data_IF_738773452855
#
_entry.id   IF_738773452855
#
_cell.length_a   1.000
_cell.length_b   1.000
_cell.length_c   1.000
_cell.angle_alpha   90.00
_cell.angle_beta   90.00
_cell.angle_gamma   90.00
#
_symmetry.space_group_name_H-M   'P 1'
#
loop_
_entity.id
_entity.type
_entity.pdbx_description
1 polymer ?
#
# COMPACT_ATOMS: atom_id res chain seq x y z
N UNK A 1 17.88 27.76 40.06
CA UNK A 1 18.60 26.82 40.07
C UNK A 1 17.31 25.56 39.71
N UNK A 2 17.20 25.39 38.28
CA UNK A 2 16.42 23.61 38.01
C UNK A 2 14.97 23.72 37.88
N UNK A 3 14.03 23.61 36.97
CA UNK A 3 14.85 23.78 35.54
C UNK A 3 13.21 23.15 34.96
N UNK A 4 12.93 24.06 33.93
CA UNK A 4 12.35 23.52 32.58
C UNK A 4 12.62 22.67 32.23
N UNK A 5 11.59 21.70 32.03
CA UNK A 5 11.60 20.69 31.55
C UNK A 5 10.44 20.96 30.18
N UNK A 6 11.46 21.35 28.82
CA UNK A 6 10.81 21.65 27.47
C UNK A 6 11.41 19.98 27.04
N UNK A 7 10.37 19.34 26.83
CA UNK A 7 10.48 18.46 25.96
C UNK A 7 9.00 18.32 24.67
N UNK A 8 10.16 19.31 24.38
CA UNK A 8 9.33 19.71 22.34
C UNK A 8 9.97 18.66 21.77
N UNK A 9 8.74 17.23 21.64
CA UNK A 9 9.20 16.75 21.21
C UNK A 9 9.46 17.00 19.19
N UNK A 10 10.41 16.42 18.61
CA UNK A 10 11.00 16.94 17.43
C UNK A 10 9.54 16.29 16.59
N UNK A 11 9.26 17.28 16.09
CA UNK A 11 8.04 17.16 14.75
C UNK A 11 7.88 15.58 13.83
N UNK A 12 6.45 15.47 14.51
CA UNK A 12 5.86 14.25 13.83
C UNK A 12 5.46 15.16 12.53
N UNK A 13 6.02 14.62 11.72
CA UNK A 13 5.80 15.19 10.29
C UNK A 13 4.17 14.64 10.08
N UNK A 14 3.47 15.38 10.03
CA UNK A 14 2.26 15.33 9.62
C UNK A 14 2.25 14.42 8.10
N UNK A 15 2.09 13.19 7.90
CA UNK A 15 2.01 12.42 6.36
C UNK A 15 1.16 12.47 5.63
N UNK A 16 0.35 13.35 6.11
CA UNK A 16 -1.19 14.13 5.00
C UNK A 16 -0.57 14.66 3.99
N UNK A 17 0.52 15.48 4.14
CA UNK A 17 0.39 16.35 2.58
C UNK A 17 1.53 15.46 1.88
N UNK A 18 1.70 14.22 2.05
CA UNK A 18 2.68 13.40 0.71
C UNK A 18 1.85 12.81 -0.23
N UNK A 19 0.13 11.66 0.27
CA UNK A 19 -0.59 11.13 -0.15
C UNK A 19 -1.62 11.65 -0.20
N UNK A 20 -2.71 11.23 -1.30
CA UNK A 20 -3.97 12.00 -1.29
C UNK A 20 -4.67 11.05 -0.58
N UNK A 21 -5.85 11.55 -0.35
CA UNK A 21 -6.76 10.55 0.12
C UNK A 21 -7.52 9.50 -0.32
N UNK A 22 -6.80 8.74 -1.14
CA UNK A 22 -6.59 7.84 -1.78
C UNK A 22 -5.98 6.86 -1.00
N UNK A 23 -4.67 7.20 -0.14
CA UNK A 23 -3.67 6.17 0.82
C UNK A 23 -4.17 6.20 2.37
N UNK A 24 -4.71 4.98 2.64
CA UNK A 24 -5.07 4.90 4.16
C UNK A 24 -4.59 3.72 4.90
N UNK A 25 -4.49 4.06 5.94
CA UNK A 25 -3.76 2.85 6.74
C UNK A 25 -4.95 2.77 8.09
N UNK A 26 -5.12 1.96 7.95
CA UNK A 26 -6.83 1.65 9.14
C UNK A 26 -6.32 1.59 10.02
N UNK A 27 -5.17 1.20 10.57
CA UNK A 27 -4.93 1.25 12.61
C UNK A 27 -3.73 2.35 12.03
N UNK A 28 -3.41 3.67 11.46
CA UNK A 28 -1.59 4.41 11.27
C UNK A 28 -0.71 3.47 10.84
N UNK A 29 -0.10 3.92 11.80
CA UNK A 29 1.29 3.16 11.90
C UNK A 29 1.42 2.16 12.47
N UNK A 30 0.55 1.00 12.59
CA UNK A 30 0.67 -0.22 13.37
C UNK A 30 -0.45 -1.40 12.98
N UNK A 31 -0.48 -0.61 11.62
CA UNK A 31 -1.58 -1.08 10.79
C UNK A 31 0.04 -2.30 10.18
N UNK A 32 -1.20 -3.77 9.44
CA UNK A 32 -0.11 -4.53 8.80
C UNK A 32 -0.48 -4.34 7.49
N UNK A 33 -1.18 -3.31 7.30
CA UNK A 33 -1.56 -2.95 5.73
C UNK A 33 -2.10 -1.42 5.67
N UNK A 34 -1.83 -1.55 4.36
CA UNK A 34 -1.88 -0.01 3.45
C UNK A 34 -3.33 0.03 2.15
N UNK A 35 -4.13 0.65 2.67
CA UNK A 35 -5.05 0.85 1.16
C UNK A 35 -5.15 1.98 0.18
N UNK A 36 -5.19 1.36 -0.87
CA UNK A 36 -4.66 1.88 -1.67
C UNK A 36 -6.19 2.36 -2.67
N UNK A 37 -6.74 3.49 -2.98
CA UNK A 37 -8.34 3.78 -3.68
C UNK A 37 -7.93 4.39 -4.85
N UNK A 38 -8.18 4.44 -5.72
CA UNK A 38 -8.67 5.18 -7.02
C UNK A 38 -10.13 5.93 -7.07
N UNK A 39 -9.92 7.29 -6.65
CA UNK A 39 -11.18 8.36 -6.98
C UNK A 39 -12.21 7.99 -8.27
N UNK A 40 -11.38 7.66 -9.46
CA UNK A 40 -12.38 7.33 -10.38
C UNK A 40 -12.89 6.13 -11.07
N UNK A 41 -12.21 4.82 -9.87
CA UNK A 41 -13.07 3.79 -9.64
C UNK A 41 -13.56 3.34 -8.73
N UNK A 42 -14.25 3.66 -7.75
CA UNK A 42 -15.29 3.54 -6.57
C UNK A 42 -15.26 1.91 -6.60
N UNK A 43 -15.18 1.36 -5.32
CA UNK A 43 -15.07 0.14 -4.81
C UNK A 43 -13.80 -0.45 -5.64
N UNK A 44 -13.15 -0.51 -6.48
CA UNK A 44 -12.12 -0.89 -6.54
C UNK A 44 -10.80 -0.55 -5.27
N UNK A 45 -10.21 -0.90 -5.04
CA UNK A 45 -9.17 -1.02 -3.72
C UNK A 45 -7.87 -2.44 -4.26
N UNK A 46 -7.08 -1.95 -3.92
CA UNK A 46 -5.72 -2.41 -3.85
C UNK A 46 -4.85 -2.59 -2.61
N UNK A 47 -4.69 -3.38 -1.93
CA UNK A 47 -4.30 -3.96 -0.38
C UNK A 47 -3.01 -4.12 -0.01
N UNK A 48 -2.20 -3.43 -0.21
CA UNK A 48 -0.66 -4.21 0.55
C UNK A 48 -0.19 -4.36 1.74
N UNK A 49 -0.25 -5.70 1.94
CA UNK A 49 -0.30 -6.49 3.61
C UNK A 49 1.21 -6.49 3.70
N UNK A 50 1.71 -5.96 4.58
CA UNK A 50 3.40 -6.52 5.38
C UNK A 50 3.03 -7.56 6.30
N UNK A 51 3.64 -8.66 6.38
CA UNK A 51 3.44 -10.00 6.85
C UNK A 51 4.94 -10.32 7.82
N UNK A 52 5.52 -11.02 8.58
CA UNK A 52 6.36 -11.49 8.92
C UNK A 52 6.22 -13.13 9.04
N UNK A 53 6.80 -13.79 8.40
CA UNK A 53 6.91 -15.17 8.16
C UNK A 53 8.33 -15.51 8.59
N UNK A 54 8.02 -16.55 9.85
CA UNK A 54 8.75 -17.34 10.47
C UNK A 54 8.70 -18.87 9.98
N UNK A 55 9.78 -19.45 9.46
CA UNK A 55 9.97 -20.58 8.68
C UNK A 55 10.34 -21.65 9.41
N UNK A 56 10.49 -22.95 9.61
CA UNK A 56 10.15 -23.97 10.32
C UNK A 56 11.85 -23.91 11.07
N UNK A 57 12.70 -23.13 10.13
CA UNK A 57 14.38 -23.39 10.92
C UNK A 57 14.43 -22.29 11.50
N UNK A 58 13.30 -21.88 12.00
CA UNK A 58 13.77 -20.70 12.93
C UNK A 58 13.85 -18.98 12.17
N UNK A 59 14.45 -19.20 10.62
CA UNK A 59 14.53 -17.82 9.69
C UNK A 59 13.19 -17.06 9.89
N UNK A 60 13.29 -15.63 9.77
CA UNK A 60 12.08 -14.73 9.45
C UNK A 60 12.72 -14.11 8.32
N UNK A 61 11.10 -14.25 7.38
CA UNK A 61 11.41 -13.94 6.26
C UNK A 61 9.99 -12.43 6.10
N UNK A 62 10.83 -10.98 5.72
CA UNK A 62 9.31 -9.96 6.10
C UNK A 62 9.06 -10.41 4.17
N UNK A 63 7.61 -10.55 4.23
CA UNK A 63 6.61 -10.79 3.02
C UNK A 63 5.91 -9.10 3.19
N UNK A 64 5.66 -8.42 1.93
CA UNK A 64 4.87 -7.34 0.83
C UNK A 64 3.92 -8.35 -0.24
N UNK A 65 2.78 -8.19 0.43
CA UNK A 65 1.71 -8.93 -0.84
C UNK A 65 0.86 -7.77 -1.24
N UNK A 66 0.49 -7.94 -1.94
CA UNK A 66 -1.09 -7.28 -2.77
C UNK A 66 -2.22 -7.57 -2.84
N UNK A 67 -3.59 -7.59 -2.49
CA UNK A 67 -4.48 -8.19 -3.02
C UNK A 67 -5.50 -6.96 -3.05
N UNK A 68 -5.90 -7.72 -4.18
CA UNK A 68 -6.59 -6.41 -5.05
C UNK A 68 -8.30 -7.22 -4.69
N UNK A 69 -8.88 -6.15 -4.19
CA UNK A 69 -10.71 -5.80 -3.96
C UNK A 69 -11.41 -5.49 -4.78
N UNK A 70 -12.16 -6.30 -5.47
CA UNK A 70 -12.61 -5.79 -7.22
C UNK A 70 -14.02 -6.04 -6.69
N UNK A 71 -15.25 -5.50 -7.48
CA UNK A 71 -16.42 -5.77 -7.51
C UNK A 71 -16.99 -6.91 -7.89
N UNK A 72 -17.56 -7.85 -7.41
CA UNK A 72 -17.76 -9.36 -7.95
C UNK A 72 -18.24 -9.30 -9.19
N UNK A 73 -18.93 -7.99 -9.98
CA UNK A 73 -19.54 -7.95 -11.11
C UNK A 73 -18.42 -7.74 -12.24
N UNK A 74 -17.39 -7.21 -11.65
CA UNK A 74 -16.02 -7.00 -12.64
C UNK A 74 -14.86 -7.93 -12.42
N UNK A 75 -15.25 -9.07 -11.33
CA UNK A 75 -14.32 -10.37 -11.58
C UNK A 75 -15.06 -11.33 -12.44
N UNK A 76 -16.26 -11.42 -12.96
CA UNK A 76 -16.77 -12.02 -13.90
C UNK A 76 -16.65 -11.85 -15.04
N UNK A 77 -15.51 -10.62 -15.36
CA UNK A 77 -15.76 -10.01 -16.86
C UNK A 77 -14.13 -10.60 -16.92
N UNK A 78 -13.14 -10.79 -15.89
CA UNK A 78 -12.07 -10.96 -16.09
C UNK A 78 -11.70 -12.27 -16.46
N UNK A 79 -11.75 -12.59 -18.09
CA UNK A 79 -11.61 -14.09 -18.99
C UNK A 79 -9.89 -14.24 -18.56
N UNK A 80 -8.92 -13.55 -18.11
CA UNK A 80 -7.48 -13.39 -17.84
C UNK A 80 -7.08 -13.62 -16.98
N UNK A 81 -7.33 -13.44 -15.67
CA UNK A 81 -7.47 -13.91 -14.64
C UNK A 81 -6.59 -12.77 -13.99
N UNK A 82 -6.53 -11.62 -14.71
CA UNK A 82 -5.84 -10.51 -13.57
C UNK A 82 -5.72 -10.26 -12.49
N UNK A 83 -6.98 -10.44 -11.81
CA UNK A 83 -7.00 -10.33 -10.67
C UNK A 83 -6.05 -11.31 -9.81
N UNK A 84 -6.26 -12.55 -9.86
CA UNK A 84 -5.49 -13.62 -9.19
C UNK A 84 -4.49 -13.46 -9.58
N UNK A 85 -3.48 -13.01 -10.21
CA UNK A 85 -2.12 -12.77 -10.88
C UNK A 85 -1.61 -11.34 -9.94
N UNK A 86 -2.63 -10.86 -9.91
CA UNK A 86 -1.74 -9.51 -9.64
C UNK A 86 -0.48 -9.54 -8.27
N UNK A 87 -0.99 -10.28 -7.59
CA UNK A 87 0.14 -10.81 -5.86
C UNK A 87 1.33 -10.99 -6.94
N UNK A 88 1.19 -12.06 -8.17
CA UNK A 88 2.57 -12.85 -8.80
C UNK A 88 3.26 -11.37 -9.39
N UNK A 89 2.08 -11.00 -10.21
CA UNK A 89 2.69 -9.40 -10.80
C UNK A 89 3.48 -8.10 -10.06
N UNK A 90 2.57 -7.87 -8.77
CA UNK A 90 3.59 -7.24 -7.83
C UNK A 90 4.73 -7.68 -7.47
N UNK A 91 4.59 -8.66 -7.00
CA UNK A 91 6.02 -9.43 -6.78
C UNK A 91 7.24 -9.54 -7.67
N UNK A 92 6.55 -9.30 -9.15
CA UNK A 92 7.78 -9.24 -10.18
C UNK A 92 8.00 -7.92 -10.20
N UNK A 93 7.51 -6.87 -9.49
CA UNK A 93 7.35 -5.21 -9.80
C UNK A 93 8.83 -5.12 -8.61
N UNK A 94 8.33 -5.62 -7.22
CA UNK A 94 8.84 -5.54 -6.15
C UNK A 94 10.63 -6.06 -5.99
N UNK A 95 10.67 -7.16 -7.05
CA UNK A 95 11.87 -7.80 -7.78
C UNK A 95 12.78 -6.78 -9.13
N UNK A 96 11.87 -6.19 -9.43
CA UNK A 96 12.56 -5.66 -10.46
C UNK A 96 12.55 -3.83 -10.04
N UNK A 97 12.17 -3.20 -9.55
CA UNK A 97 12.22 -1.82 -8.85
C UNK A 97 12.46 -1.80 -7.62
N UNK A 98 12.47 -2.51 -7.06
CA UNK A 98 12.42 -2.42 -5.69
C UNK A 98 11.51 -1.89 -4.96
N UNK A 99 11.40 -1.63 -3.83
CA UNK A 99 10.23 -1.29 -2.76
C UNK A 99 9.53 0.04 -3.27
N UNK A 100 10.43 1.24 -2.72
CA UNK A 100 9.91 2.50 -2.93
C UNK A 100 9.29 2.58 -4.44
N UNK A 101 10.03 2.47 -5.39
CA UNK A 101 10.20 3.09 -6.68
C UNK A 101 8.41 1.81 -6.71
N UNK A 102 8.25 0.57 -6.34
CA UNK A 102 7.16 -0.23 -6.71
C UNK A 102 5.76 0.35 -6.21
N UNK A 103 6.01 0.89 -4.91
CA UNK A 103 4.72 1.42 -4.11
C UNK A 103 4.43 2.86 -5.09
N UNK A 104 5.26 3.97 -4.86
CA UNK A 104 5.62 5.34 -6.16
C UNK A 104 4.61 4.76 -7.70
N UNK A 105 5.18 3.85 -7.66
CA UNK A 105 4.39 3.40 -9.21
C UNK A 105 3.05 3.15 -9.17
N UNK A 106 2.82 2.38 -7.98
CA UNK A 106 1.86 1.75 -7.61
C UNK A 106 0.46 3.04 -7.59
N UNK A 107 0.63 3.89 -6.41
CA UNK A 107 0.47 5.19 -6.34
C UNK A 107 0.05 6.18 -7.33
N UNK A 108 0.89 6.44 -8.66
CA UNK A 108 1.05 7.05 -9.39
C UNK A 108 -0.09 6.85 -10.39
N UNK A 109 0.49 5.48 -10.70
CA UNK A 109 -0.48 4.73 -12.06
C UNK A 109 -1.97 4.54 -11.42
N UNK A 110 -2.78 4.00 -10.42
CA UNK A 110 -3.68 3.91 -9.74
C UNK A 110 -4.63 4.47 -8.89
N UNK A 111 -4.01 5.30 -8.07
CA UNK A 111 -4.16 6.47 -6.93
C UNK A 111 -4.80 8.10 -7.53
N UNK A 112 -3.96 8.23 -8.63
CA UNK A 112 -3.50 9.67 -9.29
C UNK A 112 -4.65 9.18 -10.68
N UNK A 113 -5.74 10.69 -10.21
CA UNK A 113 -6.64 10.99 -11.17
C UNK A 113 -5.74 11.01 -12.45
N UNK A 114 -5.73 10.51 -13.64
CA UNK A 114 -5.72 11.29 -14.95
C UNK A 114 -6.10 12.73 -15.34
N UNK A 115 -5.20 13.59 -15.42
CA UNK A 115 -4.80 14.87 -15.75
C UNK A 115 -5.91 14.72 -17.47
N UNK A 116 -7.39 14.84 -17.41
CA UNK A 116 -7.47 14.84 -18.99
C UNK A 116 -6.57 16.33 -19.40
N UNK A 117 -5.50 15.90 -20.96
CA UNK A 117 -5.10 16.70 -21.63
C UNK A 117 -5.88 16.86 -22.61
#
# INVERSE_FOLDING_TARGET
>A
MSGKSDSSHPDSLSHEDTYPLAVGLALGSTADYMVLMNPDLPGCELILVWKIEINEDGSVTPVLDLLPKIPEQAITLDKTGLVEKAGISFKTLLKTFGLQATIENIIHSFCLKKSNE
#
